data_IF_608635014411
#
_entry.id   IF_608635014411
#
_cell.length_a   1.000
_cell.length_b   1.000
_cell.length_c   1.000
_cell.angle_alpha   90.00
_cell.angle_beta   90.00
_cell.angle_gamma   90.00
#
_symmetry.space_group_name_H-M   'P 1'
#
loop_
_entity.id
_entity.type
_entity.pdbx_description
1 polymer ?
#
# COMPACT_ATOMS: atom_id res chain seq x y z
N UNK A 1 -29.34 3.43 -15.73
CA UNK A 1 -29.43 2.94 -17.20
C UNK A 1 -28.69 2.16 -17.42
N UNK A 2 -29.44 0.50 -17.09
CA UNK A 2 -27.84 -0.63 -17.56
C UNK A 2 -27.88 -0.12 -18.85
N UNK A 3 -26.84 -0.43 -19.30
CA UNK A 3 -26.37 -0.70 -20.34
C UNK A 3 -25.50 -2.07 -20.83
N UNK A 4 -25.66 -3.04 -21.46
CA UNK A 4 -25.02 -4.19 -21.89
C UNK A 4 -24.62 -4.62 -22.92
N UNK A 5 -23.31 -4.30 -23.09
CA UNK A 5 -22.97 -5.91 -23.83
C UNK A 5 -21.58 -5.93 -24.23
N UNK A 6 -20.71 -7.24 -24.20
CA UNK A 6 -19.64 -7.49 -23.98
C UNK A 6 -18.42 -7.17 -25.08
N UNK A 7 -17.21 -6.71 -24.74
CA UNK A 7 -16.35 -7.09 -25.52
C UNK A 7 -15.13 -7.38 -24.82
N UNK A 8 -14.35 -8.98 -25.04
CA UNK A 8 -13.53 -9.87 -24.75
C UNK A 8 -12.60 -8.61 -25.19
N UNK A 9 -11.88 -8.29 -24.31
CA UNK A 9 -10.50 -7.52 -24.15
C UNK A 9 -10.00 -8.26 -22.40
N UNK A 10 -9.05 -9.41 -23.41
CA UNK A 10 -7.53 -9.46 -22.19
C UNK A 10 -6.94 -8.74 -21.50
N UNK A 11 -7.49 -7.94 -20.92
CA UNK A 11 -6.29 -6.49 -20.50
C UNK A 11 -6.26 -6.82 -19.48
N UNK A 12 -4.79 -7.45 -18.62
CA UNK A 12 -4.78 -7.49 -17.07
C UNK A 12 -5.79 -8.43 -16.86
N UNK A 13 -4.94 -9.50 -15.55
CA UNK A 13 -5.71 -10.10 -14.45
C UNK A 13 -5.82 -8.44 -13.20
N UNK A 14 -7.48 -8.62 -13.32
CA UNK A 14 -7.86 -7.85 -12.88
C UNK A 14 -7.74 -7.85 -11.22
N UNK A 15 -6.51 -6.32 -10.90
CA UNK A 15 -6.65 -6.50 -9.49
C UNK A 15 -7.58 -6.05 -9.12
N UNK A 16 -8.15 -7.41 -7.99
CA UNK A 16 -9.46 -7.16 -7.15
C UNK A 16 -8.81 -7.16 -5.79
N UNK A 17 -9.71 -5.65 -5.26
CA UNK A 17 -9.44 -5.60 -3.68
C UNK A 17 -10.57 -6.96 -3.22
N UNK A 18 -9.33 -7.54 -2.44
CA UNK A 18 -9.66 -8.49 -1.22
C UNK A 18 -9.60 -8.36 0.16
N UNK A 19 -9.74 -8.88 1.23
CA UNK A 19 -9.10 -8.89 2.82
C UNK A 19 -8.24 -9.71 2.80
N UNK A 20 -7.03 -9.57 3.54
CA UNK A 20 -5.46 -10.09 3.69
C UNK A 20 -5.93 -11.53 4.02
N UNK A 21 -5.58 -12.25 3.19
CA UNK A 21 -5.72 -13.98 3.50
C UNK A 21 -5.33 -14.26 5.33
N UNK A 22 -5.55 -15.11 6.24
CA UNK A 22 -4.98 -15.97 7.28
C UNK A 22 -3.72 -16.07 7.09
N UNK A 23 -2.89 -15.36 8.17
CA UNK A 23 -1.61 -15.09 8.37
C UNK A 23 -0.85 -14.40 7.45
N UNK A 24 -1.85 -13.26 6.89
CA UNK A 24 -1.37 -12.39 5.89
C UNK A 24 -1.35 -11.21 6.35
N UNK A 25 -1.07 -9.80 6.52
CA UNK A 25 -1.04 -8.22 6.84
C UNK A 25 -0.90 -7.59 5.38
N UNK A 26 -1.60 -6.90 5.49
CA UNK A 26 -1.65 -5.77 4.26
C UNK A 26 -1.38 -4.00 5.01
N UNK A 27 -0.37 -3.31 3.54
CA UNK A 27 -0.39 -2.18 3.46
C UNK A 27 -0.79 -1.57 3.00
N UNK A 28 -1.79 -0.90 3.60
CA UNK A 28 -2.25 0.33 2.65
C UNK A 28 -0.97 1.67 2.37
N UNK A 29 -0.96 2.22 1.67
CA UNK A 29 0.29 3.24 1.15
C UNK A 29 -0.24 4.27 0.43
N UNK A 30 0.38 5.62 1.28
CA UNK A 30 -0.29 6.49 -0.22
C UNK A 30 1.11 8.10 -0.16
N UNK A 31 1.50 7.96 -1.00
CA UNK A 31 3.04 8.68 -1.32
C UNK A 31 2.04 10.24 -2.00
N UNK A 32 2.52 11.31 -1.13
CA UNK A 32 1.66 12.06 -1.98
C UNK A 32 2.37 14.02 -1.94
N UNK A 33 2.45 14.55 -3.13
CA UNK A 33 2.95 15.84 -3.66
C UNK A 33 2.43 16.85 -3.82
N UNK A 34 2.72 17.92 -3.41
CA UNK A 34 2.40 19.81 -3.78
C UNK A 34 3.12 20.26 -5.16
N UNK A 35 2.86 19.70 -6.16
CA UNK A 35 3.88 19.87 -7.27
C UNK A 35 4.44 18.89 -8.09
N UNK A 36 5.37 19.29 -9.19
CA UNK A 36 6.19 18.45 -9.80
C UNK A 36 7.61 19.07 -10.45
N UNK A 37 8.83 18.86 -9.42
CA UNK A 37 8.66 18.33 -8.15
C UNK A 37 8.07 19.24 -7.13
N UNK A 38 7.88 19.24 -5.91
CA UNK A 38 6.83 20.07 -5.10
C UNK A 38 7.28 18.81 -3.73
N UNK A 39 6.85 19.89 -2.34
CA UNK A 39 6.77 19.35 -1.22
C UNK A 39 6.21 17.79 -1.20
N UNK A 40 6.67 16.89 -0.52
CA UNK A 40 6.47 15.18 -0.59
C UNK A 40 5.99 14.80 0.65
N UNK A 41 5.00 14.25 1.17
CA UNK A 41 4.69 13.35 2.71
C UNK A 41 5.10 11.65 1.51
N UNK A 42 4.27 10.65 2.87
CA UNK A 42 4.42 9.36 2.53
C UNK A 42 3.46 9.13 3.92
N UNK A 43 2.48 7.85 3.86
CA UNK A 43 1.61 7.61 4.75
C UNK A 43 0.93 6.11 4.43
N UNK A 44 1.02 5.28 5.47
CA UNK A 44 0.78 3.99 5.67
C UNK A 44 0.20 3.39 6.44
N UNK A 45 -1.13 2.64 6.04
CA UNK A 45 -1.52 1.37 7.71
C UNK A 45 -1.04 0.03 7.62
N UNK A 46 -0.43 -0.09 8.47
CA UNK A 46 -0.69 -1.86 8.82
C UNK A 46 -2.04 -2.44 9.56
N UNK A 47 -2.79 -3.50 8.58
CA UNK A 47 -3.60 -3.96 8.96
C UNK A 47 -3.54 -5.91 8.94
N UNK A 48 -4.14 -6.44 9.87
CA UNK A 48 -4.91 -7.85 9.36
C UNK A 48 -5.50 -8.04 8.71
N UNK A 49 -6.17 -9.23 9.18
CA UNK A 49 -7.46 -9.83 8.26
C UNK A 49 -8.99 -9.57 9.10
N UNK A 50 -8.88 -8.93 9.80
CA UNK A 50 -9.97 -8.38 10.83
C UNK A 50 -9.85 -7.23 10.83
N UNK A 51 -8.98 -6.61 9.80
CA UNK A 51 -9.05 -4.79 8.82
C UNK A 51 -8.70 -4.17 10.85
N UNK A 52 -8.06 -4.95 11.34
CA UNK A 52 -7.59 -3.63 12.62
C UNK A 52 -6.67 -3.44 12.13
N UNK A 53 -6.57 -2.26 12.87
CA UNK A 53 -4.81 -1.36 12.48
C UNK A 53 -3.85 -1.95 13.30
N UNK A 54 -3.13 -2.72 12.56
CA UNK A 54 -1.51 -3.15 13.96
C UNK A 54 -0.74 -1.66 14.15
N UNK A 55 -0.53 -1.06 12.85
CA UNK A 55 0.04 0.25 13.22
C UNK A 55 0.69 1.18 11.83
N UNK A 56 0.59 2.43 11.90
CA UNK A 56 0.55 3.05 11.53
C UNK A 56 2.13 4.39 11.40
N UNK A 57 2.21 4.79 10.21
CA UNK A 57 3.43 5.55 10.02
C UNK A 57 3.27 6.89 8.94
N UNK A 58 3.66 8.31 8.99
CA UNK A 58 3.62 9.09 8.03
C UNK A 58 4.70 9.84 8.22
N UNK A 59 5.22 10.71 7.19
CA UNK A 59 6.18 11.71 7.23
C UNK A 59 6.72 12.17 6.12
N UNK A 60 7.70 13.48 6.28
CA UNK A 60 7.92 14.27 4.84
C UNK A 60 9.28 12.95 4.04
N UNK A 61 8.82 13.70 2.95
CA UNK A 61 10.29 12.96 2.03
C UNK A 61 10.75 13.79 1.06
N UNK A 62 10.72 15.07 1.49
CA UNK A 62 11.54 16.42 0.80
C UNK A 62 10.76 16.70 -0.38
N UNK A 63 11.37 16.93 -0.96
CA UNK A 63 10.85 17.71 -2.33
C UNK A 63 11.21 16.76 -3.88
N UNK A 64 10.25 16.21 -4.39
CA UNK A 64 9.85 15.26 -5.40
C UNK A 64 8.44 15.14 -6.42
N UNK A 65 8.34 14.13 -7.36
CA UNK A 65 7.58 14.15 -7.95
C UNK A 65 6.51 13.06 -7.69
N UNK A 66 5.28 12.77 -7.60
CA UNK A 66 4.02 12.17 -6.82
C UNK A 66 4.58 10.68 -6.94
N UNK A 67 4.88 9.96 -8.28
CA UNK A 67 4.92 8.99 -8.78
C UNK A 67 6.91 8.60 -7.64
N UNK A 68 7.66 9.09 -8.07
CA UNK A 68 8.57 8.87 -6.69
C UNK A 68 8.28 8.96 -5.54
N UNK A 69 7.30 9.74 -4.75
CA UNK A 69 6.09 9.73 -3.50
C UNK A 69 5.75 7.95 -3.03
N UNK A 70 5.43 7.89 -4.21
CA UNK A 70 4.06 6.46 -4.21
C UNK A 70 5.55 5.53 -4.21
N UNK A 71 6.56 5.53 -4.62
CA UNK A 71 7.32 4.73 -4.20
C UNK A 71 7.99 4.14 -3.47
N UNK A 72 8.65 5.56 -3.04
CA UNK A 72 9.50 5.81 -1.55
C UNK A 72 8.59 5.59 -0.38
N UNK A 73 6.92 5.57 -0.61
CA UNK A 73 6.47 4.80 0.24
C UNK A 73 5.79 3.65 0.63
N UNK A 74 5.71 2.57 -0.47
CA UNK A 74 6.39 1.54 -0.65
C UNK A 74 7.26 0.47 0.01
N UNK A 75 8.31 1.47 -0.26
CA UNK A 75 9.72 1.04 -0.07
C UNK A 75 9.93 1.52 1.61
N UNK A 76 9.15 2.26 1.96
CA UNK A 76 9.30 2.93 3.63
C UNK A 76 8.24 1.77 4.72
N UNK A 77 7.41 1.63 3.87
CA UNK A 77 6.39 0.05 4.32
C UNK A 77 6.91 -0.87 4.29
N UNK A 78 7.95 -1.83 3.51
CA UNK A 78 9.02 -2.26 3.49
C UNK A 78 9.62 -2.43 4.31
N UNK A 79 10.59 -1.40 4.54
CA UNK A 79 11.38 -1.60 5.58
C UNK A 79 10.88 -1.81 6.67
N UNK A 80 10.02 -0.87 7.02
CA UNK A 80 9.12 -0.86 8.28
C UNK A 80 9.11 -1.94 8.51
N UNK A 81 8.14 -3.26 8.29
CA UNK A 81 7.84 -4.54 8.25
C UNK A 81 9.64 -5.37 8.41
N UNK A 82 10.30 -5.10 7.71
CA UNK A 82 11.69 -5.99 8.37
C UNK A 82 12.06 -5.91 9.43
N UNK A 83 11.95 -4.59 9.94
CA UNK A 83 12.31 -3.69 11.40
C UNK A 83 11.57 -4.93 12.36
N UNK A 84 10.63 -4.67 11.91
CA UNK A 84 9.47 -5.66 13.00
C UNK A 84 9.10 -6.69 12.53
N UNK A 85 9.44 -7.48 12.05
CA UNK A 85 9.39 -9.17 11.65
C UNK A 85 9.57 -10.10 12.93
N UNK A 86 10.30 -9.23 13.63
CA UNK A 86 10.63 -9.69 15.28
C UNK A 86 9.68 -9.47 16.37
N UNK A 87 8.44 -8.59 16.22
CA UNK A 87 7.92 -8.44 16.95
C UNK A 87 6.08 -9.12 16.26
N UNK A 88 6.20 -9.31 15.27
CA UNK A 88 4.86 -9.52 14.69
C UNK A 88 4.70 -11.30 14.23
N UNK A 89 5.73 -12.00 14.74
CA UNK A 89 5.89 -13.29 14.46
C UNK A 89 6.11 -13.80 13.38
N UNK A 90 7.07 -14.62 12.60
CA UNK A 90 7.63 -15.38 11.22
C UNK A 90 6.67 -16.00 11.06
N UNK A 91 5.09 -15.85 10.60
CA UNK A 91 4.20 -16.80 10.35
C UNK A 91 3.49 -15.71 8.96
N UNK A 92 3.81 -14.52 9.34
CA UNK A 92 2.83 -13.79 8.59
C UNK A 92 3.73 -12.95 7.56
N UNK A 93 2.88 -13.21 6.10
CA UNK A 93 3.02 -12.93 4.98
C UNK A 93 2.64 -11.23 4.68
N UNK A 94 3.19 -10.28 3.87
CA UNK A 94 2.74 -9.29 3.26
C UNK A 94 2.17 -9.54 2.19
N UNK A 95 0.73 -8.64 1.91
CA UNK A 95 0.50 -8.64 0.59
C UNK A 95 -0.07 -7.46 0.36
#
# INVERSE_FOLDING_TARGET
LFDSHPAALSHGAGVFWSLPTSNTMKFNVDGSSHGKPGPTGCGDVLRDVASSVKDLFSGPLGSMCSNEAELIDIKTACNFMLIHMGAFGAHCSLV
#
